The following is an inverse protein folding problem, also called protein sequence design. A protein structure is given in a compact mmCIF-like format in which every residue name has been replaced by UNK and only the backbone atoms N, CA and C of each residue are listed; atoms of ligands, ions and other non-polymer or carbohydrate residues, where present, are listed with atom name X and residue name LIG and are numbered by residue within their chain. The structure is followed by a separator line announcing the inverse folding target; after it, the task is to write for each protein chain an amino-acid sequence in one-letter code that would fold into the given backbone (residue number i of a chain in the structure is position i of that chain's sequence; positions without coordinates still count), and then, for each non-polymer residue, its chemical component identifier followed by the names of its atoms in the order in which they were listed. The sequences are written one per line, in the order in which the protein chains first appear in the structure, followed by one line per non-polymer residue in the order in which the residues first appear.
data_IF_178729498514
#
_entry.id   IF_178729498514
#
_cell.length_a   1.000
_cell.length_b   1.000
_cell.length_c   1.000
_cell.angle_alpha   90.00
_cell.angle_beta   90.00
_cell.angle_gamma   90.00
#
_symmetry.space_group_name_H-M   'P 1'
#
loop_
_entity.id
_entity.type
_entity.pdbx_description
1 polymer ?
#
# COMPACT_ATOMS: atom_id res chain seq x y z
N UNK A 1 9.50 -7.42 10.94
CA UNK A 1 9.29 -8.57 9.46
C UNK A 1 9.15 -7.11 8.82
N UNK A 2 9.97 -7.71 7.38
CA UNK A 2 10.12 -6.54 6.32
C UNK A 2 9.21 -7.07 5.20
N UNK A 3 8.29 -7.28 4.79
CA UNK A 3 7.60 -7.94 3.35
C UNK A 3 6.83 -7.23 2.39
N UNK A 4 6.50 -7.93 1.34
CA UNK A 4 6.16 -7.73 0.10
C UNK A 4 6.21 -6.30 -1.00
N UNK A 5 7.01 -6.38 -1.65
CA UNK A 5 6.97 -5.23 -2.85
C UNK A 5 5.69 -5.83 -3.63
N UNK A 6 4.89 -4.99 -3.40
CA UNK A 6 3.80 -5.35 -4.78
C UNK A 6 3.69 -4.11 -5.60
N UNK A 7 3.37 -4.70 -6.50
CA UNK A 7 2.99 -3.69 -8.04
C UNK A 7 1.45 -3.42 -7.95
N UNK A 8 1.02 -2.09 -7.94
CA UNK A 8 0.30 -1.50 -8.64
C UNK A 8 -0.22 -2.12 -9.92
N UNK A 9 -0.93 -3.18 -9.95
CA UNK A 9 -1.10 -3.85 -10.83
C UNK A 9 -2.64 -3.40 -11.70
N UNK A 10 -2.50 -3.17 -12.98
CA UNK A 10 -3.77 -2.98 -13.73
C UNK A 10 -5.10 -3.74 -13.03
N UNK A 11 -6.09 -3.37 -12.45
CA UNK A 11 -6.95 -4.14 -11.38
C UNK A 11 -8.60 -3.41 -12.07
N UNK A 12 -9.71 -3.39 -12.61
CA UNK A 12 -10.71 -3.49 -13.08
C UNK A 12 -11.81 -3.05 -11.71
N UNK A 13 -11.48 -2.81 -10.87
CA UNK A 13 -12.02 -1.87 -9.68
C UNK A 13 -11.36 -0.49 -8.88
N UNK A 14 -11.87 0.47 -9.25
CA UNK A 14 -11.77 1.70 -8.50
C UNK A 14 -11.11 1.30 -6.38
N UNK A 15 -11.76 0.38 -6.05
CA UNK A 15 -11.55 0.36 -4.72
C UNK A 15 -10.36 -0.35 -3.97
N UNK A 16 -9.66 -1.12 -5.32
CA UNK A 16 -8.42 -1.91 -4.67
C UNK A 16 -7.20 -1.08 -4.87
N UNK A 17 -6.46 -0.83 -3.98
CA UNK A 17 -5.63 0.02 -3.13
C UNK A 17 -3.80 -0.63 -3.70
N UNK A 18 -3.56 -2.15 -2.90
CA UNK A 18 -2.29 -2.71 -3.28
C UNK A 18 -2.71 -4.19 -3.41
N UNK A 19 -2.48 -4.87 -4.65
CA UNK A 19 -2.51 -5.90 -5.18
C UNK A 19 -1.18 -6.92 -4.70
N UNK A 20 -1.21 -7.88 -4.45
CA UNK A 20 -0.37 -8.86 -4.00
C UNK A 20 -0.51 -10.52 -4.55
N UNK A 21 0.35 -11.00 -4.72
CA UNK A 21 0.41 -12.04 -4.86
C UNK A 21 -0.32 -13.02 -3.85
N UNK A 22 -1.09 -14.37 -3.65
CA UNK A 22 -1.35 -15.18 -2.41
C UNK A 22 -0.75 -15.90 -1.82
N UNK A 23 0.77 -16.35 -2.44
CA UNK A 23 1.49 -16.31 -1.31
C UNK A 23 1.98 -15.66 0.31
N UNK A 24 1.20 -14.27 0.21
CA UNK A 24 1.53 -13.55 1.58
C UNK A 24 0.39 -13.19 2.44
N UNK A 25 -0.95 -13.93 1.66
CA UNK A 25 -2.08 -13.72 2.71
C UNK A 25 -1.95 -14.06 4.12
N UNK A 26 -1.06 -15.18 4.05
CA UNK A 26 -0.84 -15.91 5.60
C UNK A 26 -0.17 -14.86 6.63
N UNK A 27 0.58 -13.39 5.91
CA UNK A 27 0.44 -12.71 6.69
C UNK A 27 -0.30 -11.23 7.00
N UNK A 28 -1.53 -11.24 6.27
CA UNK A 28 -2.56 -10.63 6.44
C UNK A 28 -3.85 -11.24 7.17
N UNK A 29 -4.52 -10.65 7.97
CA UNK A 29 -5.98 -11.00 8.41
C UNK A 29 -6.65 -11.96 7.57
N UNK A 30 -7.32 -12.76 7.75
CA UNK A 30 -8.56 -13.66 6.92
C UNK A 30 -9.20 -12.44 5.84
N UNK A 31 -9.63 -12.93 4.99
CA UNK A 31 -10.26 -11.93 3.61
C UNK A 31 -11.98 -11.76 4.87
N UNK A 32 -11.92 -10.25 4.43
CA UNK A 32 -13.34 -9.61 4.61
C UNK A 32 -13.02 -9.51 6.67
N UNK A 33 -12.12 -9.47 7.36
CA UNK A 33 -11.98 -9.38 8.05
C UNK A 33 -11.05 -7.76 8.45
N UNK A 34 -11.36 -6.62 8.99
CA UNK A 34 -10.81 -5.34 8.90
C UNK A 34 -9.31 -5.34 9.93
N UNK A 35 -8.80 -4.66 9.70
CA UNK A 35 -7.52 -4.70 9.92
C UNK A 35 -7.12 -2.70 9.96
N UNK A 36 -6.21 -1.90 10.26
CA UNK A 36 -5.71 -0.66 10.50
C UNK A 36 -4.59 -0.53 8.71
N UNK A 37 -4.68 0.25 8.32
CA UNK A 37 -3.29 0.45 7.53
C UNK A 37 -2.60 1.95 7.95
N UNK A 38 -1.67 1.89 8.18
CA UNK A 38 -0.63 3.24 8.64
C UNK A 38 -0.46 4.39 7.33
N UNK A 39 -0.28 5.11 6.63
CA UNK A 39 0.24 5.03 5.66
C UNK A 39 0.72 6.83 5.62
N UNK A 40 1.49 7.35 6.04
CA UNK A 40 2.30 8.84 6.14
C UNK A 40 1.27 9.12 7.59
N UNK A 41 2.17 8.10 8.50
CA UNK A 41 0.99 9.22 9.71
C UNK A 41 -0.24 8.99 9.84
N UNK A 42 -0.84 8.25 8.60
CA UNK A 42 -2.58 8.24 8.67
C UNK A 42 -3.34 7.28 8.69
N UNK A 43 -3.91 6.86 9.42
CA UNK A 43 -4.52 5.87 9.64
C UNK A 43 -6.04 5.64 8.62
N UNK A 44 -6.14 4.16 8.01
CA UNK A 44 -7.44 3.76 7.87
C UNK A 44 -7.82 2.83 8.28
N UNK A 45 -9.16 2.17 8.00
CA UNK A 45 -9.58 0.89 8.25
C UNK A 45 -9.65 0.58 6.87
N UNK A 46 -9.08 -1.20 6.60
CA UNK A 46 -9.44 -1.55 5.41
C UNK A 46 -9.83 -3.35 6.15
N UNK A 47 -9.89 -3.69 4.43
CA UNK A 47 -10.18 -5.48 4.34
C UNK A 47 -9.22 -5.92 2.91
N UNK A 48 -8.80 -7.28 3.53
CA UNK A 48 -8.42 -8.13 2.01
C UNK A 48 -8.96 -8.87 1.59
N UNK A 49 -9.37 -8.60 0.36
CA UNK A 49 -10.47 -9.43 -0.38
C UNK A 49 -9.74 -10.08 -1.31
N UNK A 50 -10.31 -11.34 -2.00
CA UNK A 50 -9.71 -12.29 -3.15
C UNK A 50 -10.21 -11.52 -4.35
N UNK A 51 -9.36 -11.46 -5.12
CA UNK A 51 -9.53 -11.28 -6.46
C UNK A 51 -9.47 -11.89 -7.56
N UNK A 52 -10.58 -11.83 -8.63
CA UNK A 52 -10.23 -12.63 -9.78
C UNK A 52 -8.68 -13.21 -10.28
N UNK A 53 -8.24 -14.44 -11.03
CA UNK A 53 -7.48 -14.87 -11.54
C UNK A 53 -5.91 -14.69 -10.17
N UNK A 54 -6.39 -15.15 -8.72
CA UNK A 54 -5.47 -15.53 -8.06
C UNK A 54 -5.06 -14.33 -7.29
N UNK A 55 -5.00 -13.01 -7.31
CA UNK A 55 -4.57 -11.75 -6.68
C UNK A 55 -5.42 -11.79 -5.60
N UNK A 56 -4.99 -11.05 -4.80
CA UNK A 56 -5.50 -10.28 -3.47
C UNK A 56 -5.35 -8.95 -3.05
N UNK A 57 -5.76 -8.58 -2.92
CA UNK A 57 -5.95 -6.62 -2.99
C UNK A 57 -6.32 -6.42 -1.02
N UNK A 58 -5.54 -4.71 -0.72
CA UNK A 58 -6.05 -4.37 0.34
C UNK A 58 -7.81 -3.66 -0.34
N UNK A 59 -8.71 -4.00 0.23
CA UNK A 59 -9.58 -2.90 -0.31
C UNK A 59 -10.25 -2.32 0.35
N UNK A 60 -11.56 -1.86 0.18
CA UNK A 60 -12.97 -1.25 1.35
C UNK A 60 -12.33 -0.08 1.91
N UNK A 61 -11.48 0.27 1.51
CA UNK A 61 -10.39 1.02 2.53
C UNK A 61 -11.20 2.61 3.45
N UNK A 62 -11.64 2.77 4.13
CA UNK A 62 -12.15 3.93 5.01
C UNK A 62 -10.85 4.72 5.79
N UNK A 63 -11.16 6.29 5.88
CA UNK A 63 -10.23 7.33 6.44
C UNK A 63 -11.22 7.12 7.88
N UNK A 64 -10.22 7.92 8.65
CA UNK A 64 -10.92 7.84 10.12
C UNK A 64 -12.05 8.38 10.36
N UNK A 65 -12.88 9.02 9.41
CA UNK A 65 -14.09 9.61 9.76
C UNK A 65 -14.78 9.12 8.96
N UNK A 66 -14.61 7.92 8.49
CA UNK A 66 -15.39 6.47 8.02
C UNK A 66 -16.30 6.28 6.45
N UNK A 67 -15.51 7.89 6.05
CA UNK A 67 -15.60 8.21 4.53
C UNK A 67 -14.68 7.57 3.63
N UNK A 68 -15.42 6.29 2.67
CA UNK A 68 -14.73 5.60 1.71
C UNK A 68 -13.38 6.43 0.88
N UNK A 69 -12.48 5.91 0.56
CA UNK A 69 -11.27 6.18 0.30
C UNK A 69 -11.32 5.18 -1.21
N UNK A 70 -11.05 6.30 -2.32
CA UNK A 70 -10.32 5.42 -3.69
C UNK A 70 -9.77 5.47 -3.84
N UNK A 71 -9.03 4.95 -4.60
CA UNK A 71 -7.70 4.07 -5.18
C UNK A 71 -7.16 5.60 -5.82
N UNK A 72 -7.61 6.62 -6.67
CA UNK A 72 -7.19 7.65 -6.72
C UNK A 72 -7.00 8.59 -5.82
N UNK A 73 -7.61 8.81 -4.99
CA UNK A 73 -7.69 9.60 -3.77
C UNK A 73 -6.36 9.34 -2.80
N UNK A 74 -6.63 7.93 -2.96
CA UNK A 74 -5.32 7.62 -2.03
C UNK A 74 -3.92 7.79 -2.59
N UNK A 75 -3.36 7.30 -3.72
CA UNK A 75 -2.88 7.68 -4.40
C UNK A 75 -2.21 8.83 -4.47
N UNK A 76 -3.45 9.57 -4.36
CA UNK A 76 -3.14 11.19 -4.62
C UNK A 76 -2.74 11.96 -3.56
N UNK A 77 -3.25 12.08 -2.46
CA UNK A 77 -3.13 12.17 -1.30
C UNK A 77 -1.25 11.38 -0.55
N UNK A 78 -1.30 10.16 -0.58
CA UNK A 78 -0.21 9.99 -0.67
C UNK A 78 1.42 9.51 -1.98
N UNK A 79 0.79 10.42 -2.90
CA UNK A 79 1.97 10.37 -3.80
C UNK A 79 2.44 9.07 -4.56
N UNK A 80 1.25 8.24 -4.46
CA UNK A 80 1.59 6.64 -5.18
C UNK A 80 1.27 6.56 -6.73
N UNK A 81 2.00 5.99 -6.99
CA UNK A 81 2.31 5.83 -8.64
C UNK A 81 1.86 4.41 -8.88
N UNK A 82 1.12 4.40 -10.12
CA UNK A 82 0.61 2.98 -10.61
C UNK A 82 2.02 2.46 -11.15
N UNK A 83 2.10 0.96 -10.69
CA UNK A 83 3.52 -0.07 -10.78
C UNK A 83 4.28 0.67 -9.69
N UNK A 84 4.18 1.45 -8.80
CA UNK A 84 5.02 1.39 -7.86
C UNK A 84 5.39 0.42 -6.96
N UNK A 85 6.05 -0.05 -6.80
CA UNK A 85 6.76 -0.64 -5.56
C UNK A 85 6.45 -0.29 -3.72
N UNK A 86 6.10 -0.75 -3.21
CA UNK A 86 5.58 -0.44 -1.77
C UNK A 86 6.32 -1.73 -0.98
N UNK A 87 6.56 -1.29 0.18
CA UNK A 87 6.59 -2.25 1.38
C UNK A 87 5.44 -2.39 2.53
N UNK A 88 4.80 -3.23 2.62
CA UNK A 88 3.88 -3.56 4.11
C UNK A 88 4.44 -4.23 5.06
N UNK A 89 4.59 -3.54 6.64
CA UNK A 89 5.36 -4.01 7.62
C UNK A 89 4.29 -3.77 8.50
N UNK A 90 4.10 -5.13 9.17
CA UNK A 90 3.20 -5.17 10.66
C UNK A 90 3.94 -4.77 11.32
N UNK A 91 2.77 -3.68 12.33
CA UNK A 91 3.51 -2.78 13.84
C UNK A 91 2.47 -3.96 14.55
N UNK A 92 1.76 -4.00 14.41
CA UNK A 92 1.07 -4.61 15.69
C UNK A 92 0.84 -6.41 15.02
N UNK A 93 0.91 -7.14 16.49
CA UNK A 93 0.17 -8.74 15.29
C UNK A 93 -1.02 -8.59 15.24
N UNK A 94 -1.25 -9.14 13.55
CA UNK A 94 -2.29 -8.93 13.04
C UNK A 94 -3.23 -7.55 12.89
N UNK A 95 -3.20 -6.48 13.26
CA UNK A 95 -3.88 -5.80 13.62
C UNK A 95 -3.60 -4.12 13.27
N UNK A 96 -2.36 -3.73 13.11
CA UNK A 96 -2.06 -2.49 12.41
C UNK A 96 -0.62 -3.17 11.30
N UNK A 97 -0.87 -2.20 10.79
CA UNK A 97 0.06 -2.22 9.34
C UNK A 97 0.64 -1.26 8.92
N UNK A 98 1.72 -0.96 8.56
CA UNK A 98 2.61 0.29 7.78
C UNK A 98 2.91 0.03 6.69
N UNK A 99 2.16 1.24 5.32
CA UNK A 99 2.98 0.91 3.98
C UNK A 99 3.90 1.77 3.91
N UNK A 100 5.21 1.44 3.63
CA UNK A 100 6.54 2.60 2.98
C UNK A 100 6.24 2.30 2.03
N UNK A 101 6.87 3.62 1.57
CA UNK A 101 7.19 3.85 0.06
C UNK A 101 8.75 3.17 0.04
N UNK A 102 8.85 2.46 -1.01
CA UNK A 102 10.43 2.18 -1.32
C UNK A 102 10.90 3.80 -2.48
N UNK A 103 11.66 4.33 -2.28
CA UNK A 103 12.20 5.00 -2.81
C UNK A 103 13.61 4.11 -3.86
N UNK A 104 13.02 3.65 -4.69
CA UNK A 104 14.65 2.83 -5.51
C UNK A 104 15.83 4.10 -5.65
N UNK A 105 16.42 3.59 -5.42
CA UNK A 105 17.32 4.34 -5.14
C UNK A 105 18.47 5.86 -6.45
N UNK A 106 17.22 5.68 -7.57
CA UNK A 106 17.92 6.36 -8.37
C UNK A 106 17.47 7.47 -8.69
N UNK A 107 16.30 8.01 -7.52
CA UNK A 107 16.03 9.23 -7.38
C UNK A 107 16.51 10.55 -6.54
N UNK A 108 17.68 9.83 -5.47
CA UNK A 108 18.20 10.57 -4.71
C UNK A 108 19.92 10.91 -5.31
N UNK A 109 20.38 10.48 -5.73
CA UNK A 109 21.47 10.93 -7.07
C UNK A 109 21.41 11.74 -7.97
N UNK A 110 19.99 12.74 -8.34
CA UNK A 110 19.36 13.26 -9.04
C UNK A 110 19.70 14.69 -8.45
N UNK A 111 19.47 14.64 -7.09
CA UNK A 111 19.52 15.85 -6.14
C UNK A 111 20.70 16.34 -5.32
N UNK A 112 21.81 15.74 -5.45
CA UNK A 112 23.07 16.02 -4.82
C UNK A 112 24.11 16.35 -5.52
N UNK A 113 23.73 16.29 -6.96
CA UNK A 113 24.84 16.46 -8.26
C UNK A 113 24.22 18.09 -8.64
N UNK A 114 23.55 18.75 -7.97
CA UNK A 114 23.81 20.47 -8.21
C UNK A 114 24.14 21.15 -6.83
N UNK A 115 24.90 20.65 -6.15
CA UNK A 115 25.42 21.44 -5.25
C UNK A 115 26.99 21.67 -4.98
N UNK A 116 27.58 20.95 -6.22
CA UNK A 116 29.06 21.35 -5.77
C UNK A 116 29.10 21.62 -7.73
N UNK A 117 28.91 23.32 -8.43
CA UNK A 117 29.50 23.67 -9.13
C UNK A 117 30.97 24.68 -8.33
N UNK A 118 32.43 24.55 -8.68
CA UNK A 118 33.32 25.24 -8.18
C UNK A 118 33.09 26.40 -7.86
#
# INVERSE_FOLDING_TARGET
MKFKIQRIGPNPSAIAIVSFNQSVKAHFPPPGKPFKLLVDNQEYTTCIRNLASGWTSIAQTTDSNGRRVTRADFCHVHGLKEGQTVCIEAVAAMQLYRLVKICTTREVEATERWMHIP
#
